data_IF_112152662002
#
_entry.id   IF_112152662002
#
_cell.length_a   1.000
_cell.length_b   1.000
_cell.length_c   1.000
_cell.angle_alpha   90.00
_cell.angle_beta   90.00
_cell.angle_gamma   90.00
#
_symmetry.space_group_name_H-M   'P 1'
#
loop_
_entity.id
_entity.type
_entity.pdbx_description
1 polymer ?
#
# COMPACT_ATOMS: atom_id res chain seq x y z
N UNK A 1 12.74 -24.29 15.62
CA UNK A 1 11.40 -23.88 15.38
C UNK A 1 11.10 -22.57 15.78
N UNK A 2 11.29 -21.76 14.90
CA UNK A 2 11.07 -20.37 15.60
C UNK A 2 9.11 -20.19 16.26
N UNK A 3 9.52 -19.39 17.62
CA UNK A 3 8.35 -19.21 18.65
C UNK A 3 7.08 -18.19 17.41
N UNK A 4 6.21 -17.77 18.03
CA UNK A 4 5.17 -17.57 17.29
C UNK A 4 5.66 -15.94 17.73
N UNK A 5 5.45 -14.94 16.69
CA UNK A 5 5.93 -13.74 16.50
C UNK A 5 4.70 -12.93 17.00
N UNK A 6 4.82 -12.13 18.71
CA UNK A 6 4.03 -11.36 19.56
C UNK A 6 3.98 -10.03 18.58
N UNK A 7 2.22 -9.63 18.58
CA UNK A 7 2.08 -8.74 17.27
C UNK A 7 0.71 -8.14 18.40
N UNK A 8 1.06 -6.69 18.09
CA UNK A 8 -0.08 -5.60 18.44
C UNK A 8 -0.52 -4.84 17.64
N UNK A 9 -1.69 -3.99 17.31
CA UNK A 9 -2.39 -3.28 16.33
C UNK A 9 -2.44 -1.90 16.78
N UNK A 10 -2.18 -1.10 16.55
CA UNK A 10 -2.13 0.46 16.93
C UNK A 10 -3.18 1.03 15.56
N UNK A 11 -4.54 1.35 16.08
CA UNK A 11 -5.82 1.51 15.28
C UNK A 11 -6.38 0.88 15.33
N UNK A 12 -7.98 0.55 15.66
CA UNK A 12 -8.77 -0.73 15.58
C UNK A 12 -9.72 0.03 14.61
N UNK A 13 -10.20 0.79 13.54
CA UNK A 13 -10.58 1.33 12.54
C UNK A 13 -10.79 0.41 11.56
N UNK A 14 -11.27 0.70 10.51
CA UNK A 14 -11.80 -0.36 9.14
C UNK A 14 -10.47 -1.10 8.56
N UNK A 15 -9.56 -0.88 8.67
CA UNK A 15 -8.66 -1.49 8.16
C UNK A 15 -7.60 -2.39 9.60
N UNK A 16 -7.64 -1.77 10.54
CA UNK A 16 -7.21 -2.40 11.81
C UNK A 16 -8.07 -3.41 12.56
N UNK A 17 -9.34 -3.24 11.93
CA UNK A 17 -9.83 -4.72 12.52
C UNK A 17 -9.81 -6.01 11.65
N UNK A 18 -9.40 -5.67 10.41
CA UNK A 18 -8.96 -6.80 9.19
C UNK A 18 -7.73 -7.18 9.63
N UNK A 19 -7.07 -6.46 9.90
CA UNK A 19 -5.37 -6.73 10.72
C UNK A 19 -5.91 -7.77 11.91
N UNK A 20 -5.92 -7.44 12.87
CA UNK A 20 -6.96 -7.88 14.36
C UNK A 20 -6.95 -9.28 13.90
N UNK A 21 -7.97 -9.42 12.78
CA UNK A 21 -8.93 -10.79 12.39
C UNK A 21 -8.01 -11.79 11.38
N UNK A 22 -6.89 -11.17 10.83
CA UNK A 22 -6.00 -11.79 10.07
C UNK A 22 -4.60 -12.36 11.07
N UNK A 23 -4.07 -11.75 11.92
CA UNK A 23 -3.76 -11.90 12.91
C UNK A 23 -3.65 -12.84 13.93
N UNK A 24 -5.30 -13.21 14.56
CA UNK A 24 -6.05 -14.17 15.23
C UNK A 24 -6.13 -15.07 14.28
N UNK A 25 -6.10 -15.49 12.74
CA UNK A 25 -6.02 -16.77 12.10
C UNK A 25 -4.61 -17.26 11.76
N UNK A 26 -3.47 -16.10 12.46
CA UNK A 26 -2.54 -16.99 11.67
C UNK A 26 -1.52 -18.06 13.03
N UNK A 27 -1.37 -19.55 12.53
CA UNK A 27 -0.15 -20.05 13.20
C UNK A 27 1.15 -19.53 14.24
N UNK A 28 2.10 -18.88 13.54
CA UNK A 28 3.17 -18.37 13.65
C UNK A 28 2.73 -16.80 14.34
N UNK A 29 1.27 -16.46 14.60
CA UNK A 29 1.62 -15.09 15.31
C UNK A 29 0.97 -15.39 16.84
N UNK A 30 1.16 -14.81 17.89
CA UNK A 30 0.61 -14.05 18.82
C UNK A 30 0.26 -13.04 19.29
N UNK A 31 -1.44 -12.81 18.75
CA UNK A 31 -1.54 -11.42 19.21
C UNK A 31 -1.88 -11.20 20.37
N UNK A 32 -1.28 -10.32 20.61
CA UNK A 32 -1.17 -10.09 22.24
C UNK A 32 -2.36 -8.83 22.99
N UNK A 33 -1.95 -7.58 21.95
CA UNK A 33 -2.95 -6.20 22.28
C UNK A 33 -3.07 -5.62 20.91
N UNK A 34 -4.18 -4.74 21.34
CA UNK A 34 -4.53 -3.65 20.15
C UNK A 34 -4.67 -2.07 21.25
N UNK A 35 -4.54 -1.25 20.55
CA UNK A 35 -4.49 0.34 21.12
C UNK A 35 -5.27 0.83 19.90
N UNK A 36 -6.73 1.89 20.40
CA UNK A 36 -6.97 2.74 19.99
C UNK A 36 -7.83 3.93 20.53
N UNK A 37 -8.31 5.00 19.90
CA UNK A 37 -8.30 6.21 20.98
C UNK A 37 -10.02 6.41 21.49
N UNK A 38 -10.71 5.22 20.42
CA UNK A 38 -12.01 4.96 20.68
C UNK A 38 -12.62 4.00 21.80
N UNK A 39 -12.85 3.94 23.06
CA UNK A 39 -13.03 2.82 24.08
C UNK A 39 -14.26 2.17 23.22
N UNK A 40 -15.24 2.02 22.58
CA UNK A 40 -16.00 1.34 22.12
C UNK A 40 -15.36 0.06 21.05
N UNK A 41 -14.41 0.88 20.57
CA UNK A 41 -13.80 0.08 19.20
C UNK A 41 -13.09 -1.31 20.12
N UNK A 42 -12.00 -0.72 21.11
CA UNK A 42 -11.49 -1.06 22.28
C UNK A 42 -12.38 -2.53 23.05
N UNK A 43 -13.36 -1.99 23.37
CA UNK A 43 -14.15 -3.06 24.00
C UNK A 43 -14.51 -3.93 22.88
N UNK A 44 -15.10 -4.13 21.65
CA UNK A 44 -15.46 -4.91 20.62
C UNK A 44 -14.30 -5.83 20.49
N UNK A 45 -13.03 -5.14 20.48
CA UNK A 45 -11.59 -5.74 19.94
C UNK A 45 -11.40 -6.88 21.44
N UNK A 46 -11.30 -6.65 22.44
CA UNK A 46 -11.64 -7.30 23.60
C UNK A 46 -12.71 -7.75 23.68
N UNK A 47 -13.70 -7.96 23.38
CA UNK A 47 -14.74 -9.22 23.43
C UNK A 47 -14.67 -10.19 22.30
N UNK A 48 -13.63 -9.74 21.32
CA UNK A 48 -14.40 -10.36 19.97
C UNK A 48 -12.48 -11.09 20.13
N UNK A 49 -11.52 -10.84 20.84
CA UNK A 49 -10.29 -11.67 20.59
C UNK A 49 -9.21 -12.06 21.84
N UNK A 50 -10.44 -11.85 22.59
CA UNK A 50 -9.56 -11.59 24.13
C UNK A 50 -8.19 -10.99 24.41
N UNK A 51 -7.86 -10.21 23.82
CA UNK A 51 -6.42 -9.25 24.05
C UNK A 51 -6.60 -7.94 24.89
N UNK A 52 -5.73 -7.68 25.64
CA UNK A 52 -5.62 -6.36 26.31
C UNK A 52 -5.82 -5.47 25.46
N UNK A 53 -6.69 -4.26 25.74
CA UNK A 53 -6.62 -3.13 25.16
C UNK A 53 -6.10 -1.97 25.92
N UNK A 54 -5.26 -0.55 25.20
CA UNK A 54 -5.24 0.38 25.31
C UNK A 54 -5.73 1.47 24.67
N UNK A 55 -6.00 2.64 25.42
CA UNK A 55 -6.57 3.88 25.02
C UNK A 55 -4.94 4.95 24.61
N UNK A 56 -4.23 4.29 24.92
CA UNK A 56 -2.93 4.83 24.50
C UNK A 56 -1.48 3.82 24.06
N UNK A 57 -1.40 4.04 22.99
CA UNK A 57 -0.08 3.12 22.62
C UNK A 57 0.83 3.07 22.95
N UNK A 58 0.89 4.02 23.88
CA UNK A 58 2.58 4.74 24.29
C UNK A 58 2.53 3.71 25.64
N UNK A 59 1.53 3.57 26.20
CA UNK A 59 1.22 2.27 27.52
C UNK A 59 1.46 0.88 27.27
N UNK A 60 0.74 0.77 26.21
CA UNK A 60 0.93 -0.54 25.02
C UNK A 60 2.52 -0.88 24.88
N UNK A 61 3.02 -0.22 24.24
CA UNK A 61 4.35 -0.36 23.97
C UNK A 61 5.30 -0.62 25.14
N UNK A 62 4.92 0.33 26.42
CA UNK A 62 5.49 -0.08 27.51
C UNK A 62 5.19 -1.34 28.45
N UNK A 63 4.21 -1.63 28.68
CA UNK A 63 3.44 -2.64 29.24
C UNK A 63 3.58 -4.50 28.98
N UNK A 64 3.60 -4.20 27.05
CA UNK A 64 3.50 -5.56 26.49
C UNK A 64 4.85 -5.90 26.01
N UNK A 65 4.97 -7.42 26.33
CA UNK A 65 6.13 -7.65 25.06
C UNK A 65 5.78 -8.00 23.63
N UNK A 66 6.06 -7.14 22.62
CA UNK A 66 5.82 -6.98 21.98
C UNK A 66 7.35 -7.05 20.82
N UNK A 67 6.82 -7.74 19.58
CA UNK A 67 8.32 -8.08 18.72
C UNK A 67 7.45 -7.23 17.59
N UNK A 68 6.31 -7.24 17.29
CA UNK A 68 5.59 -6.20 16.18
C UNK A 68 4.81 -6.03 15.92
N UNK A 69 4.46 -4.46 15.04
CA UNK A 69 3.37 -3.48 15.29
C UNK A 69 2.91 -3.86 13.52
N UNK A 70 1.38 -3.91 13.55
CA UNK A 70 0.73 -2.90 12.69
C UNK A 70 0.07 -1.90 13.12
N UNK A 71 0.58 -0.80 12.09
CA UNK A 71 0.18 0.79 12.54
C UNK A 71 -0.86 1.06 11.76
N UNK A 72 -2.66 0.63 11.70
CA UNK A 72 -3.20 1.25 11.08
C UNK A 72 -4.09 3.02 11.38
N UNK A 73 -3.37 3.56 12.01
CA UNK A 73 -4.22 4.75 12.23
C UNK A 73 -4.71 6.05 11.13
N UNK A 74 -4.93 7.05 11.33
CA UNK A 74 -4.97 7.99 10.31
C UNK A 74 -3.58 8.27 10.00
N UNK A 75 -3.33 8.60 8.39
CA UNK A 75 -2.34 8.62 7.66
C UNK A 75 -1.30 10.03 8.56
N UNK A 76 -2.11 11.07 8.82
CA UNK A 76 -1.10 11.84 10.05
C UNK A 76 -0.35 11.97 11.26
N UNK A 77 -0.77 10.44 11.41
CA UNK A 77 -1.02 10.28 13.12
C UNK A 77 0.20 9.09 12.34
N UNK A 78 1.31 8.48 11.34
CA UNK A 78 1.60 7.28 11.05
C UNK A 78 3.36 8.01 11.66
N UNK A 79 3.55 9.00 11.16
CA UNK A 79 5.29 9.13 11.72
C UNK A 79 5.56 8.97 12.66
N UNK A 80 5.00 9.85 13.26
CA UNK A 80 5.36 9.72 15.09
C UNK A 80 4.93 8.42 15.27
N UNK A 81 3.86 7.53 15.30
CA UNK A 81 3.96 6.59 15.89
C UNK A 81 4.64 5.22 15.70
N UNK A 82 4.75 5.48 14.02
CA UNK A 82 5.96 4.87 13.50
C UNK A 82 7.21 5.05 14.35
N UNK A 83 7.67 6.11 14.07
CA UNK A 83 8.76 6.80 14.76
C UNK A 83 8.96 6.28 16.37
N UNK A 84 7.95 6.10 17.16
CA UNK A 84 8.31 5.66 18.60
C UNK A 84 8.30 4.43 18.73
N UNK A 85 7.28 3.71 17.65
CA UNK A 85 7.67 2.28 17.62
C UNK A 85 8.56 1.90 17.11
N UNK A 86 9.46 2.56 16.44
CA UNK A 86 10.89 1.91 15.44
C UNK A 86 11.77 1.90 16.68
N UNK A 87 11.74 3.16 17.49
CA UNK A 87 12.74 3.42 19.23
C UNK A 87 12.99 2.74 19.82
N UNK A 88 11.27 1.73 19.97
CA UNK A 88 11.21 1.06 21.21
C UNK A 88 11.55 -0.47 20.74
N UNK A 89 12.23 -0.53 19.78
CA UNK A 89 12.77 -1.54 19.26
C UNK A 89 11.95 -2.86 18.23
N UNK A 90 10.67 -2.11 17.96
CA UNK A 90 9.32 -3.34 17.17
C UNK A 90 9.62 -3.14 15.50
N UNK A 91 8.94 -3.79 15.02
CA UNK A 91 9.40 -4.32 13.73
C UNK A 91 7.85 -3.80 13.35
N UNK A 92 7.52 -3.13 12.41
CA UNK A 92 6.37 -2.38 12.12
C UNK A 92 6.01 -2.78 10.24
N UNK A 93 4.99 -2.79 10.46
CA UNK A 93 3.74 -3.07 8.94
C UNK A 93 2.94 -1.43 9.45
N UNK A 94 4.00 -0.58 8.09
CA UNK A 94 2.91 0.90 8.50
C UNK A 94 1.80 0.71 7.11
N UNK A 95 0.70 1.02 7.92
CA UNK A 95 -0.34 1.42 6.35
C UNK A 95 0.24 2.76 5.70
N UNK A 96 -0.77 2.25 4.52
CA UNK A 96 -0.14 3.44 3.24
C UNK A 96 -1.13 4.87 3.67
N UNK A 97 -0.59 6.11 3.23
CA UNK A 97 0.94 6.66 3.08
C UNK A 97 1.55 5.93 4.08
N UNK A 98 3.10 5.65 4.16
CA UNK A 98 3.40 5.27 5.33
C UNK A 98 3.80 6.25 6.25
N UNK A 99 3.59 7.94 5.64
CA UNK A 99 3.94 8.80 6.20
C UNK A 99 3.71 10.06 5.47
N UNK A 100 2.53 11.31 5.77
CA UNK A 100 2.40 12.23 4.81
C UNK A 100 3.48 12.95 4.56
N UNK A 101 4.64 13.10 4.38
CA UNK A 101 5.95 13.99 3.71
C UNK A 101 6.84 13.10 3.47
N UNK A 102 7.52 13.33 2.33
CA UNK A 102 9.24 13.02 2.32
C UNK A 102 9.96 13.32 3.56
N UNK A 103 10.23 14.11 4.10
CA UNK A 103 10.85 14.14 5.04
C UNK A 103 10.75 12.98 6.47
N UNK A 104 9.82 12.94 6.87
CA UNK A 104 9.27 12.00 7.74
C UNK A 104 9.51 10.71 7.17
N UNK A 105 9.59 10.32 6.16
CA UNK A 105 9.52 8.65 5.39
C UNK A 105 11.40 8.51 5.45
N UNK A 106 11.85 9.52 5.42
CA UNK A 106 13.51 9.77 5.31
C UNK A 106 14.34 8.82 7.24
N UNK A 107 13.49 10.17 8.00
CA UNK A 107 13.69 9.91 9.38
C UNK A 107 13.36 8.52 9.71
N UNK A 108 12.41 8.10 9.47
CA UNK A 108 11.54 6.53 9.62
C UNK A 108 12.45 5.83 9.39
N UNK A 109 12.96 5.65 8.05
CA UNK A 109 13.98 4.89 7.19
C UNK A 109 14.96 4.58 7.79
N UNK A 110 15.55 5.53 8.06
CA UNK A 110 17.22 5.99 8.65
C UNK A 110 16.82 5.72 10.54
N UNK A 111 15.78 5.65 11.00
CA UNK A 111 15.47 5.42 12.47
C UNK A 111 15.17 3.70 12.39
N UNK A 112 14.68 3.17 11.37
CA UNK A 112 14.53 1.98 11.20
C UNK A 112 15.84 0.82 11.29
N UNK A 113 16.69 1.66 10.09
CA UNK A 113 18.11 0.92 10.05
C UNK A 113 18.89 0.91 11.24
N UNK A 114 19.12 2.20 11.97
CA UNK A 114 19.48 2.36 13.24
C UNK A 114 19.47 1.64 14.32
N UNK A 115 18.19 1.04 14.38
CA UNK A 115 17.52 0.22 15.49
C UNK A 115 17.78 -1.16 14.88
N UNK A 116 18.05 -1.44 13.70
CA UNK A 116 18.08 -2.70 12.86
C UNK A 116 16.65 -3.51 12.92
N UNK A 117 15.69 -2.57 12.95
CA UNK A 117 14.22 -3.59 12.88
C UNK A 117 13.74 -3.35 11.22
N UNK A 118 12.93 -4.43 11.15
CA UNK A 118 11.88 -4.38 9.67
C UNK A 118 10.97 -3.32 9.80
N UNK A 119 10.64 -2.44 8.79
CA UNK A 119 9.80 -1.46 8.26
C UNK A 119 9.52 -2.08 6.63
N UNK A 120 8.60 -2.64 7.20
CA UNK A 120 7.66 -2.18 6.02
C UNK A 120 6.30 -1.41 5.87
N UNK A 121 5.69 -1.43 4.46
CA UNK A 121 4.77 -0.69 4.23
C UNK A 121 3.63 -1.35 3.78
N UNK A 122 2.78 -1.21 4.01
CA UNK A 122 1.21 -1.56 3.26
C UNK A 122 0.70 -1.17 2.09
N UNK A 123 1.39 -2.18 0.85
CA UNK A 123 0.87 -1.84 -0.35
C UNK A 123 0.45 -2.99 -0.76
N UNK A 124 -1.15 -3.17 -0.01
CA UNK A 124 -1.29 -5.08 -0.38
C UNK A 124 -1.48 -5.36 -2.30
N UNK A 125 -1.33 -4.38 -2.65
CA UNK A 125 -2.10 -4.66 -4.05
C UNK A 125 -1.26 -5.44 -4.84
N UNK A 126 0.69 -5.11 -3.76
CA UNK A 126 2.03 -6.31 -4.88
C UNK A 126 1.68 -7.65 -3.73
N UNK A 127 0.33 -7.61 -3.17
CA UNK A 127 0.08 -9.32 -3.01
C UNK A 127 -1.21 -9.74 -3.65
N UNK A 128 -2.03 -9.14 -4.48
CA UNK A 128 -2.63 -9.20 -5.18
C UNK A 128 -2.49 -10.38 -6.23
N UNK A 129 -2.92 -11.72 -6.30
CA UNK A 129 -2.49 -12.70 -6.91
C UNK A 129 -2.66 -12.45 -8.32
N UNK A 130 -3.88 -11.33 -8.87
CA UNK A 130 -3.82 -10.86 -9.99
C UNK A 130 -2.98 -10.24 -10.65
N UNK A 131 -2.30 -8.78 -9.90
CA UNK A 131 -0.82 -8.63 -9.88
C UNK A 131 0.36 -9.11 -10.38
N UNK A 132 0.31 -10.34 -9.01
CA UNK A 132 1.45 -11.21 -9.32
C UNK A 132 1.41 -11.66 -10.89
N UNK A 133 0.54 -12.09 -11.39
CA UNK A 133 0.13 -13.30 -12.33
C UNK A 133 0.59 -12.18 -13.32
N UNK A 134 0.17 -10.58 -13.41
CA UNK A 134 0.13 -9.82 -14.29
C UNK A 134 1.83 -9.67 -14.55
N UNK A 135 2.69 -9.38 -13.39
CA UNK A 135 4.24 -9.33 -13.59
C UNK A 135 4.58 -10.45 -13.84
N UNK A 136 4.40 -11.79 -13.54
CA UNK A 136 5.01 -12.79 -14.41
C UNK A 136 5.02 -12.87 -15.49
N UNK A 137 3.79 -12.50 -16.20
CA UNK A 137 3.26 -12.62 -17.47
C UNK A 137 4.09 -11.25 -18.28
N UNK A 138 4.25 -10.71 -17.67
CA UNK A 138 5.41 -9.12 -18.31
C UNK A 138 6.84 -9.78 -18.40
N UNK A 139 7.43 -10.34 -17.55
CA UNK A 139 8.80 -11.03 -17.09
C UNK A 139 9.17 -11.82 -17.73
N UNK A 140 7.66 -12.71 -18.13
CA UNK A 140 7.58 -14.16 -19.07
C UNK A 140 7.78 -13.84 -20.89
N UNK A 141 7.66 -12.54 -21.01
CA UNK A 141 8.03 -11.92 -22.32
C UNK A 141 6.32 -12.58 -23.25
N UNK A 142 5.05 -12.57 -22.60
CA UNK A 142 4.03 -12.76 -23.15
C UNK A 142 3.34 -11.72 -24.14
N UNK A 143 3.54 -10.52 -23.26
CA UNK A 143 3.00 -9.07 -24.22
C UNK A 143 3.80 -8.46 -24.85
N UNK A 144 5.44 -9.16 -24.96
CA UNK A 144 6.32 -8.28 -26.00
C UNK A 144 6.59 -6.97 -25.02
N UNK A 145 7.23 -6.30 -25.91
CA UNK A 145 7.86 -5.28 -25.12
C UNK A 145 6.74 -3.90 -24.75
N UNK A 146 6.50 -4.13 -22.84
CA UNK A 146 5.49 -2.77 -22.72
C UNK A 146 5.77 -1.51 -22.76
N UNK A 147 4.21 -1.11 -24.00
CA UNK A 147 3.85 0.16 -23.86
C UNK A 147 3.45 1.36 -23.17
N UNK A 148 2.61 0.49 -22.87
CA UNK A 148 1.62 1.55 -21.80
C UNK A 148 1.31 1.03 -20.68
N UNK A 149 1.18 1.34 -19.57
CA UNK A 149 0.15 0.70 -18.56
C UNK A 149 -0.79 1.95 -17.80
N UNK A 150 -1.86 1.44 -18.10
CA UNK A 150 -3.06 2.35 -17.47
C UNK A 150 -4.01 1.63 -16.65
N UNK A 151 -3.79 2.80 -15.13
CA UNK A 151 -5.08 1.94 -14.33
C UNK A 151 -6.04 3.42 -13.99
N UNK A 152 -6.93 2.77 -13.93
CA UNK A 152 -8.26 3.49 -13.30
C UNK A 152 -8.77 2.69 -11.91
N UNK A 153 -8.89 3.39 -10.85
CA UNK A 153 -9.32 2.95 -9.75
C UNK A 153 -9.95 4.85 -9.17
N UNK A 154 -11.36 4.17 -9.29
CA UNK A 154 -12.60 5.58 -9.18
C UNK A 154 -13.82 4.69 -8.27
N UNK A 155 -14.41 5.49 -7.84
CA UNK A 155 -15.62 4.94 -7.10
C UNK A 155 -16.68 6.53 -6.38
N UNK A 156 -17.79 5.70 -5.96
CA UNK A 156 -18.60 6.98 -5.29
C UNK A 156 -18.09 7.45 -4.42
N UNK A 157 -18.39 8.47 -3.71
CA UNK A 157 -18.00 9.11 -2.42
C UNK A 157 -17.12 8.04 -1.47
N UNK A 158 -16.44 8.61 -0.60
CA UNK A 158 -15.89 7.05 0.16
C UNK A 158 -16.53 7.08 1.44
N UNK A 159 -17.29 6.32 2.47
CA UNK A 159 -17.78 6.38 3.39
C UNK A 159 -17.28 7.03 4.29
N UNK A 160 -16.04 6.81 4.36
CA UNK A 160 -15.03 7.44 5.78
C UNK A 160 -14.15 8.72 5.15
N UNK A 161 -14.07 9.77 5.05
CA UNK A 161 -13.54 10.77 4.36
C UNK A 161 -12.51 10.61 5.27
N UNK A 162 -11.20 10.15 4.43
CA UNK A 162 -9.35 10.16 4.60
C UNK A 162 -8.87 11.39 4.99
N UNK A 163 -7.86 11.97 5.67
CA UNK A 163 -6.96 13.03 6.00
C UNK A 163 -6.15 13.08 5.50
N UNK A 164 -6.17 12.79 4.00
CA UNK A 164 -5.65 12.82 2.91
C UNK A 164 -6.40 13.16 1.76
N UNK A 165 -6.19 13.73 0.92
CA UNK A 165 -6.75 13.53 -0.79
C UNK A 165 -6.66 11.97 -1.57
N UNK A 166 -7.52 12.30 -2.84
CA UNK A 166 -7.07 10.91 -3.86
C UNK A 166 -5.83 10.70 -4.56
N UNK A 167 -4.90 11.26 -4.47
CA UNK A 167 -3.30 11.30 -4.65
C UNK A 167 -3.18 10.53 -3.46
N UNK A 168 -2.52 10.75 -2.55
CA UNK A 168 -2.02 10.00 -1.27
C UNK A 168 -3.02 8.93 -0.62
N UNK A 169 -4.56 8.62 -1.39
CA UNK A 169 -5.30 7.69 -0.40
C UNK A 169 -5.75 6.76 -1.66
N UNK A 170 -5.80 6.88 -3.14
CA UNK A 170 -5.78 6.08 -3.72
C UNK A 170 -4.49 5.99 -4.85
N UNK A 171 -4.24 6.69 -5.99
CA UNK A 171 -3.25 6.96 -6.87
C UNK A 171 -2.17 6.01 -5.98
N UNK A 172 -2.03 6.48 -4.95
CA UNK A 172 -0.18 5.92 -4.05
C UNK A 172 -0.27 4.52 -4.26
N UNK A 173 -1.15 3.25 -4.79
CA UNK A 173 -1.26 2.40 -5.23
C UNK A 173 -1.12 1.88 -6.23
N UNK A 174 -1.56 2.87 -7.28
CA UNK A 174 -1.39 2.50 -8.73
C UNK A 174 -0.25 3.02 -8.95
N UNK A 175 0.51 3.92 -8.30
CA UNK A 175 2.03 4.82 -8.71
C UNK A 175 3.23 3.41 -8.13
N UNK A 176 2.67 3.30 -6.79
CA UNK A 176 3.17 2.11 -6.55
C UNK A 176 3.75 0.59 -7.74
N UNK A 177 2.20 0.07 -7.67
CA UNK A 177 1.92 -0.83 -9.00
C UNK A 177 2.81 -0.93 -10.34
N UNK A 178 2.81 0.63 -10.66
CA UNK A 178 3.76 1.54 -12.35
C UNK A 178 4.93 0.49 -11.93
N UNK A 179 5.94 1.35 -10.84
CA UNK A 179 6.94 0.81 -10.55
C UNK A 179 7.16 -0.59 -10.05
N UNK A 180 6.27 -1.22 -9.54
CA UNK A 180 6.57 -2.92 -9.26
C UNK A 180 6.95 -3.68 -10.69
N UNK A 181 5.56 -3.23 -11.70
CA UNK A 181 5.21 -4.04 -12.82
C UNK A 181 6.43 -3.75 -13.81
N UNK A 182 7.16 -2.30 -13.51
CA UNK A 182 8.36 -2.62 -14.44
C UNK A 182 9.70 -2.07 -13.99
N UNK A 183 10.16 -2.65 -12.88
CA UNK A 183 11.11 -2.41 -12.26
C UNK A 183 11.84 -1.51 -12.06
N UNK A 184 11.14 -0.22 -12.31
CA UNK A 184 11.61 0.98 -13.17
C UNK A 184 11.21 2.31 -11.71
N UNK A 185 11.68 3.76 -11.67
CA UNK A 185 11.04 4.55 -11.65
C UNK A 185 10.92 5.59 -12.26
N UNK A 186 9.65 6.33 -12.28
CA UNK A 186 9.25 7.22 -13.36
C UNK A 186 10.11 8.54 -13.46
N UNK A 187 10.54 9.22 -14.59
CA UNK A 187 11.74 10.52 -14.24
C UNK A 187 11.00 11.40 -14.75
N UNK A 188 9.70 11.75 -15.04
CA UNK A 188 8.71 12.51 -15.10
C UNK A 188 7.40 12.47 -14.70
N UNK A 189 6.59 13.61 -14.39
CA UNK A 189 5.16 13.50 -14.13
C UNK A 189 4.50 14.61 -14.20
N UNK A 190 3.50 14.14 -15.19
CA UNK A 190 2.31 15.64 -15.41
C UNK A 190 1.05 14.69 -14.80
N UNK A 191 0.53 15.96 -14.09
CA UNK A 191 -0.94 15.77 -13.48
C UNK A 191 -1.80 16.95 -13.69
N UNK A 192 -3.16 16.74 -13.36
CA UNK A 192 -4.31 17.72 -13.60
C UNK A 192 -4.87 16.62 -12.21
N UNK A 193 -5.06 17.65 -11.33
CA UNK A 193 -6.05 17.24 -10.31
C UNK A 193 -6.70 18.21 -9.60
N UNK A 194 -8.06 18.29 -8.85
CA UNK A 194 -8.88 19.24 -8.05
C UNK A 194 -10.02 18.62 -7.49
N UNK A 195 -10.48 19.59 -6.85
CA UNK A 195 -12.00 19.22 -6.15
C UNK A 195 -13.20 19.54 -6.43
N UNK A 196 -13.87 18.77 -5.60
CA UNK A 196 -15.46 19.56 -5.77
C UNK A 196 -16.24 19.43 -4.48
N UNK A 197 -15.73 18.45 -3.74
CA UNK A 197 -16.19 18.56 -2.26
C UNK A 197 -15.60 18.39 -1.32
N UNK A 198 -13.98 18.06 -1.33
CA UNK A 198 -13.41 17.88 -0.49
C UNK A 198 -12.15 18.86 0.03
N UNK A 199 -11.65 18.77 0.89
CA UNK A 199 -10.80 19.85 1.76
C UNK A 199 -9.55 19.95 0.67
N UNK A 200 -9.00 18.37 0.00
CA UNK A 200 -8.03 18.24 -0.73
C UNK A 200 -8.56 17.85 -2.20
N UNK A 201 -7.48 17.24 -2.92
CA UNK A 201 -8.36 16.60 -4.17
C UNK A 201 -9.02 15.44 -4.15
N UNK A 202 -9.99 15.95 -5.05
CA UNK A 202 -11.05 14.31 -4.71
C UNK A 202 -11.30 13.56 -6.00
N UNK A 203 -10.41 14.27 -7.10
CA UNK A 203 -10.11 13.47 -8.72
C UNK A 203 -8.88 14.09 -8.84
N UNK A 204 -7.89 12.93 -9.99
CA UNK A 204 -6.73 13.23 -9.96
C UNK A 204 -6.30 12.46 -11.43
N UNK A 205 -6.15 13.22 -12.75
CA UNK A 205 -5.27 12.24 -13.98
C UNK A 205 -3.92 12.41 -14.16
N UNK A 206 -3.20 11.51 -14.03
CA UNK A 206 -1.78 11.29 -13.84
C UNK A 206 -0.86 10.60 -15.20
N UNK A 207 0.14 11.34 -15.61
CA UNK A 207 0.57 10.32 -16.55
C UNK A 207 1.93 10.24 -16.09
N UNK A 208 2.68 9.46 -15.88
CA UNK A 208 4.05 8.90 -15.66
C UNK A 208 4.52 8.90 -16.60
N UNK A 209 5.99 9.26 -16.86
CA UNK A 209 7.17 8.71 -17.70
C UNK A 209 8.14 8.38 -17.29
N UNK A 210 8.60 7.09 -17.93
CA UNK A 210 9.96 6.73 -17.60
C UNK A 210 11.16 6.96 -18.39
N UNK A 211 12.15 6.57 -18.40
CA UNK A 211 13.27 7.00 -19.41
C UNK A 211 13.24 6.82 -20.99
N UNK A 212 12.47 5.55 -20.85
CA UNK A 212 12.13 5.00 -22.33
C UNK A 212 10.63 4.54 -21.91
N UNK A 213 10.34 3.80 -22.53
CA UNK A 213 8.88 2.53 -22.13
C UNK A 213 8.79 1.86 -20.70
N UNK A 214 7.77 1.86 -20.02
CA UNK A 214 6.63 2.66 -20.49
C UNK A 214 6.30 4.02 -20.40
N UNK A 215 5.13 4.63 -20.85
CA UNK A 215 4.32 5.42 -20.13
C UNK A 215 3.50 4.91 -19.52
N UNK A 216 2.73 5.52 -18.32
CA UNK A 216 1.96 5.55 -17.66
C UNK A 216 0.99 6.98 -17.28
N UNK A 217 -0.37 5.92 -16.94
CA UNK A 217 -1.60 6.72 -17.04
C UNK A 217 -2.73 6.04 -15.86
N UNK A 218 -2.97 7.00 -14.97
CA UNK A 218 -3.52 6.72 -13.81
C UNK A 218 -4.43 7.70 -13.53
N UNK A 219 -5.82 7.00 -13.48
CA UNK A 219 -7.40 7.74 -13.25
C UNK A 219 -7.51 7.77 -11.69
N UNK A 220 -7.85 8.71 -11.02
CA UNK A 220 -8.43 8.39 -9.55
C UNK A 220 -9.72 9.23 -9.06
N UNK A 221 -10.79 8.95 -8.75
CA UNK A 221 -11.31 10.04 -8.24
C UNK A 221 -12.64 9.22 -6.88
N UNK A 222 -13.02 9.97 -5.90
CA UNK A 222 -14.73 10.06 -5.23
C UNK A 222 -15.68 9.78 -6.41
N UNK A 223 -15.84 10.35 -7.65
CA UNK A 223 -17.32 11.53 -7.99
C UNK A 223 -17.64 10.38 -8.74
N UNK A 224 -16.92 9.01 -9.40
CA UNK A 224 -17.55 7.87 -10.48
C UNK A 224 -18.65 7.54 -9.52
N UNK A 225 -19.71 7.73 -10.18
CA UNK A 225 -20.81 6.78 -9.47
C UNK A 225 -20.59 4.98 -9.58
N UNK A 226 -20.03 4.08 -10.08
CA UNK A 226 -19.73 2.49 -10.55
C UNK A 226 -18.28 2.47 -9.75
N UNK A 227 -18.16 1.68 -8.66
CA UNK A 227 -16.84 2.00 -8.50
C UNK A 227 -16.29 0.94 -9.91
N UNK A 228 -14.89 0.89 -9.89
CA UNK A 228 -14.09 0.72 -10.92
C UNK A 228 -12.35 0.67 -10.60
N UNK A 229 -12.07 -0.65 -10.54
CA UNK A 229 -10.36 -0.86 -10.36
C UNK A 229 -9.96 -1.82 -11.20
N UNK A 230 -9.47 -1.39 -12.06
CA UNK A 230 -8.86 -1.96 -13.52
C UNK A 230 -7.61 -1.53 -14.06
N UNK A 231 -6.24 -2.05 -14.40
CA UNK A 231 -5.10 -2.07 -14.81
C UNK A 231 -5.03 -2.69 -16.21
N UNK A 232 -4.40 -1.82 -17.34
CA UNK A 232 -4.20 -2.37 -18.29
C UNK A 232 -2.69 -1.93 -18.99
N UNK A 233 -2.02 -3.54 -19.37
CA UNK A 233 -0.55 -3.42 -19.95
C UNK A 233 -1.04 -3.77 -21.03
N UNK A 234 -0.20 -2.35 -22.23
CA UNK A 234 -0.27 -2.92 -23.42
C UNK A 234 0.93 -3.01 -23.53
N UNK A 235 1.66 -4.36 -24.61
CA UNK A 235 2.84 -4.21 -25.39
C UNK A 235 2.71 -4.27 -26.12
N UNK A 236 4.01 -4.42 -27.50
CA UNK A 236 4.02 -4.99 -28.77
C UNK A 236 3.10 -5.75 -29.23
N UNK A 237 2.92 -7.26 -28.42
CA UNK A 237 2.72 -8.37 -28.80
C UNK A 237 1.31 -8.79 -28.50
N UNK A 238 0.60 -8.15 -27.45
CA UNK A 238 -0.75 -8.23 -26.58
C UNK A 238 -0.84 -7.67 -25.84
N UNK A 239 -1.83 -7.55 -24.83
CA UNK A 239 -2.29 -6.84 -23.69
C UNK A 239 -2.88 -7.51 -22.36
N UNK A 240 -2.57 -7.18 -21.45
CA UNK A 240 -3.28 -7.96 -20.42
C UNK A 240 -4.06 -6.80 -19.44
N UNK A 241 -5.50 -7.07 -19.20
CA UNK A 241 -6.75 -6.56 -18.75
C UNK A 241 -6.65 -7.31 -17.21
N UNK A 242 -6.77 -6.64 -16.07
CA UNK A 242 -6.70 -6.75 -14.63
C UNK A 242 -7.66 -6.67 -14.37
N UNK A 243 -8.79 -6.84 -13.34
CA UNK A 243 -9.88 -6.35 -12.76
C UNK A 243 -9.17 -6.92 -11.10
N UNK A 244 -8.62 -5.54 -10.56
CA UNK A 244 -8.24 -6.35 -9.00
C UNK A 244 -8.86 -6.53 -8.13
N UNK A 245 -10.47 -6.17 -8.18
CA UNK A 245 -11.08 -6.57 -7.10
C UNK A 245 -11.44 -8.38 -7.07
N UNK A 246 -11.94 -9.02 -8.51
CA UNK A 246 -12.17 -10.15 -8.78
C UNK A 246 -10.66 -11.01 -9.03
N UNK A 247 -9.28 -10.37 -9.34
CA UNK A 247 -8.13 -10.81 -9.48
C UNK A 247 -7.92 -11.80 -10.53
N UNK A 248 -8.88 -11.43 -11.85
CA UNK A 248 -9.18 -12.09 -12.66
C UNK A 248 -8.24 -11.20 -13.63
N UNK A 249 -7.51 -11.92 -14.56
CA UNK A 249 -6.25 -11.10 -15.83
C UNK A 249 -7.29 -12.09 -17.35
N UNK A 250 -7.38 -11.15 -18.13
CA UNK A 250 -7.54 -11.57 -19.47
C UNK A 250 -6.00 -11.31 -20.39
N UNK A 251 -5.79 -12.20 -21.04
CA UNK A 251 -4.67 -11.70 -21.52
C UNK A 251 -5.24 -11.84 -23.36
N UNK A 252 -4.85 -11.02 -24.12
CA UNK A 252 -5.42 -11.13 -25.53
C UNK A 252 -3.97 -10.70 -26.49
N UNK A 253 -3.85 -11.33 -27.66
CA UNK A 253 -3.33 -11.07 -28.65
C UNK A 253 -3.63 -11.37 -30.38
N UNK A 254 -2.93 -11.22 -31.15
CA UNK A 254 -3.53 -11.51 -32.78
C UNK A 254 -4.02 -12.74 -32.89
N UNK A 255 -3.35 -13.75 -31.76
CA UNK A 255 -4.18 -15.16 -31.80
C UNK A 255 -5.59 -15.54 -31.17
N UNK A 256 -6.11 -14.72 -29.96
CA UNK A 256 -7.25 -14.60 -29.52
C UNK A 256 -7.09 -13.84 -28.00
N UNK A 257 -8.07 -14.45 -27.15
CA UNK A 257 -8.16 -13.98 -25.61
C UNK A 257 -8.39 -14.92 -25.14
N UNK A 258 -7.27 -15.26 -23.94
CA UNK A 258 -7.96 -16.05 -22.81
C UNK A 258 -7.73 -15.87 -21.21
N UNK A 259 -8.54 -16.12 -20.34
CA UNK A 259 -8.47 -16.11 -18.63
C UNK A 259 -8.21 -17.04 -17.96
N UNK A 260 -6.33 -16.90 -17.97
CA UNK A 260 -6.12 -17.83 -16.62
C UNK A 260 -6.78 -18.00 -15.89
N UNK A 261 -6.84 -19.33 -15.27
CA UNK A 261 -7.67 -19.81 -13.65
C UNK A 261 -6.61 -19.05 -12.78
N UNK A 262 -7.39 -18.47 -12.04
CA UNK A 262 -6.77 -17.62 -10.83
C UNK A 262 -7.29 -18.35 -9.49
N UNK A 263 -6.62 -19.02 -8.83
CA UNK A 263 -7.34 -18.96 -7.16
C UNK A 263 -7.50 -17.42 -6.80
N UNK A 264 -8.49 -17.48 -6.02
CA UNK A 264 -8.57 -16.00 -5.21
C UNK A 264 -7.78 -16.86 -3.93
N UNK A 265 -7.43 -15.49 -3.19
CA UNK A 265 -6.67 -15.53 -1.97
C UNK A 265 -6.66 -13.59 -1.57
N UNK A 266 -6.84 -13.81 -0.17
CA UNK A 266 -7.30 -12.67 0.72
C UNK A 266 -5.71 -11.56 0.76
N UNK A 267 -5.59 -10.93 0.24
CA UNK A 267 -4.37 -9.72 -0.40
C UNK A 267 -3.74 -9.66 1.10
N UNK A 268 -4.62 -8.74 1.83
CA UNK A 268 -4.41 -8.96 3.52
C UNK A 268 -3.69 -10.20 3.76
N UNK A 269 -4.50 -10.88 4.17
CA UNK A 269 -4.00 -12.36 4.78
C UNK A 269 -2.13 -12.59 4.08
N UNK A 270 -2.12 -12.49 2.84
CA UNK A 270 -1.01 -12.65 2.23
C UNK A 270 0.43 -11.72 2.74
N UNK A 271 -0.17 -10.25 2.39
CA UNK A 271 0.71 -9.38 3.02
C UNK A 271 1.04 -9.68 4.41
N UNK A 272 0.37 -10.15 5.47
CA UNK A 272 0.68 -10.04 6.94
C UNK A 272 1.16 -11.46 7.28
N UNK A 273 0.59 -12.44 6.22
CA UNK A 273 1.76 -13.39 6.82
C UNK A 273 3.25 -13.50 6.09
N UNK A 274 3.33 -12.62 5.11
CA UNK A 274 4.47 -12.18 4.44
C UNK A 274 5.50 -11.15 5.54
N UNK A 275 5.16 -10.26 5.87
CA UNK A 275 5.52 -9.21 7.18
C UNK A 275 5.94 -10.19 8.65
N UNK A 276 5.16 -11.24 9.10
CA UNK A 276 5.94 -12.47 9.83
C UNK A 276 6.98 -13.06 9.46
N UNK A 277 6.98 -14.01 8.38
CA UNK A 277 7.73 -14.42 7.52
C UNK A 277 9.07 -13.78 8.13
N UNK A 278 8.95 -12.67 7.15
CA UNK A 278 10.18 -11.65 7.16
C UNK A 278 10.78 -11.69 8.58
N UNK A 279 9.80 -11.26 9.64
CA UNK A 279 10.56 -11.52 11.03
C UNK A 279 11.13 -12.67 11.48
N UNK A 280 10.42 -13.87 10.91
CA UNK A 280 11.14 -15.27 11.00
C UNK A 280 12.39 -15.69 10.30
N UNK A 281 13.22 -14.80 9.23
CA UNK A 281 14.21 -14.41 8.40
C UNK A 281 13.65 -16.15 7.14
N UNK A 282 12.74 -16.43 7.01
CA UNK A 282 11.61 -16.89 6.19
C UNK A 282 12.10 -16.63 4.43
N UNK A 283 11.32 -14.92 4.32
CA UNK A 283 10.93 -14.59 3.24
C UNK A 283 12.28 -13.23 3.37
N UNK A 284 11.96 -12.64 1.84
CA UNK A 284 12.81 -11.31 2.01
C UNK A 284 11.64 -10.48 1.60
N UNK A 285 11.78 -9.04 1.89
CA UNK A 285 10.62 -8.22 1.51
C UNK A 285 10.81 -7.83 0.40
N UNK A 286 9.34 -8.29 0.23
CA UNK A 286 8.62 -7.77 -1.03
C UNK A 286 8.07 -6.68 -1.77
N UNK A 287 8.17 -5.71 -0.38
CA UNK A 287 7.70 -4.28 -0.38
C UNK A 287 8.67 -4.22 1.09
N UNK A 288 9.44 -2.29 0.92
CA UNK A 288 9.96 -2.12 2.36
C UNK A 288 9.73 -0.45 2.56
N UNK A 289 10.77 0.07 2.98
CA UNK A 289 10.35 1.34 3.68
C UNK A 289 10.53 2.18 2.00
N UNK A 290 11.56 1.64 1.53
CA UNK A 290 12.47 2.91 0.21
C UNK A 290 11.12 2.84 -0.71
N UNK A 291 10.35 1.64 -1.22
CA UNK A 291 9.26 1.70 -2.13
C UNK A 291 7.84 2.74 -1.36
N UNK A 292 7.65 2.70 -0.05
CA UNK A 292 6.70 3.51 0.60
C UNK A 292 6.90 5.23 0.31
N UNK A 293 8.67 5.29 0.53
CA UNK A 293 8.80 7.12 0.45
C UNK A 293 9.00 6.75 -1.12
N UNK A 294 8.95 6.47 -1.85
CA UNK A 294 8.96 6.37 -3.45
C UNK A 294 7.48 6.63 -3.98
N UNK A 295 7.01 5.85 -3.10
CA UNK A 295 5.66 6.16 -3.59
C UNK A 295 4.76 7.58 -3.03
N UNK A 296 5.19 8.02 -1.73
CA UNK A 296 4.91 9.26 -1.27
C UNK A 296 5.39 10.43 -1.66
N UNK A 297 7.03 10.29 -2.17
CA UNK A 297 7.46 11.25 -2.98
C UNK A 297 7.14 11.49 -4.28
N UNK A 298 6.71 10.63 -5.26
CA UNK A 298 6.21 10.47 -6.41
C UNK A 298 4.25 11.18 -6.64
N UNK A 299 3.64 11.05 -5.23
CA UNK A 299 2.44 11.93 -4.85
C UNK A 299 2.64 13.16 -4.79
N UNK A 300 3.68 13.81 -3.84
CA UNK A 300 4.21 15.12 -3.80
C UNK A 300 4.24 15.71 -5.13
N UNK A 301 5.03 15.02 -5.60
CA UNK A 301 5.43 15.66 -7.21
C UNK A 301 4.24 15.97 -8.27
N UNK A 302 2.95 14.87 -8.31
CA UNK A 302 1.95 14.77 -8.38
C UNK A 302 0.88 15.99 -8.32
N UNK A 303 1.34 16.22 -7.14
CA UNK A 303 0.38 17.98 -6.44
C UNK A 303 0.83 18.65 -6.30
N UNK A 304 2.26 18.93 -7.09
CA UNK A 304 3.37 20.65 -7.19
C UNK A 304 3.00 20.35 -8.93
N UNK A 305 2.96 19.26 -9.84
CA UNK A 305 2.55 19.03 -11.01
C UNK A 305 1.57 19.63 -11.64
N UNK A 306 0.35 19.36 -10.51
CA UNK A 306 -0.83 19.70 -10.76
C UNK A 306 -0.99 21.18 -10.53
N UNK A 307 -0.53 21.84 -9.46
CA UNK A 307 -0.73 23.38 -9.13
C UNK A 307 0.16 24.24 -10.03
N UNK A 308 1.31 23.65 -10.65
CA UNK A 308 2.08 24.38 -11.44
C UNK A 308 1.54 24.32 -13.08
N UNK A 309 0.47 23.03 -13.50
CA UNK A 309 0.29 23.47 -14.74
C UNK A 309 1.23 22.51 -15.36
N UNK A 310 2.47 21.89 -15.48
CA UNK A 310 3.25 21.75 -16.04
C UNK A 310 3.81 20.15 -15.93
N UNK A 311 4.51 19.81 -16.78
CA UNK A 311 5.57 18.51 -16.22
C UNK A 311 6.69 18.57 -15.19
N UNK A 312 6.90 18.25 -14.57
CA UNK A 312 7.98 18.15 -13.65
C UNK A 312 9.12 16.74 -13.75
N UNK A 313 10.23 17.24 -13.95
CA UNK A 313 10.95 15.95 -13.82
C UNK A 313 10.99 15.52 -12.42
N UNK A 314 11.44 13.84 -12.19
CA UNK A 314 11.80 13.30 -10.78
C UNK A 314 13.34 12.64 -10.13
N UNK A 315 13.27 13.45 -8.98
CA UNK A 315 14.37 13.46 -8.30
C UNK A 315 14.52 12.89 -6.76
N UNK A 316 14.37 11.39 -7.57
CA UNK A 316 13.57 10.65 -5.88
C UNK A 316 15.52 11.06 -5.03
N UNK A 317 14.86 11.53 -3.69
CA UNK A 317 16.11 11.96 -2.46
C UNK A 317 16.81 10.75 -1.71
N UNK A 318 17.00 9.89 -2.58
CA UNK A 318 17.66 8.15 -2.14
C UNK A 318 17.94 7.59 -3.34
#
# INVERSE_FOLDING_TARGET
MGGAVKVGVIGCGFWGKNHLRVYSELENVELVAAADIDKERLKYVEKRYGVKTYLDYREMLKREDLEALSICTPSTTHAEIALNSVRAGKHILVAKPMTTTVEDGLKLIDAANEQGVILLVDHIERFNPGVQNVKAYIEAGKVGQVVLISSKRVSRWPIRIGDVGVVKDLAIHDVDIMRYLTNKDPVEVYAIAGRIHHKYEDYANIILKFKDLPTAFIEVNWLTPKKTRRLIVTGSDGIITLNYITQEITIANSTGAFTPATTWSEPLKRELSHFINVILGEEKPIVNGRDGLLAVYICEMILKSAAKGKALELKPPI
#
